data_IF_537846311992
#
_entry.id   IF_537846311992
#
_cell.length_a   1.000
_cell.length_b   1.000
_cell.length_c   1.000
_cell.angle_alpha   90.00
_cell.angle_beta   90.00
_cell.angle_gamma   90.00
#
_symmetry.space_group_name_H-M   'P 1'
#
loop_
_entity.id
_entity.type
_entity.pdbx_description
1 polymer ?
#
# COMPACT_ATOMS: atom_id res chain seq x y z
N UNK A 1 26.63 -65.47 -7.78
CA UNK A 1 26.96 -66.17 -6.23
C UNK A 1 25.86 -66.88 -6.17
N UNK A 2 26.24 -68.21 -5.36
CA UNK A 2 25.36 -68.91 -4.69
C UNK A 2 25.04 -68.72 -3.26
N UNK A 3 24.21 -68.40 -3.34
CA UNK A 3 23.65 -68.38 -1.30
C UNK A 3 23.50 -70.12 -1.29
N UNK A 4 24.83 -70.57 -0.06
CA UNK A 4 24.72 -71.53 0.53
C UNK A 4 23.99 -71.21 1.77
N UNK A 5 23.01 -71.66 1.85
CA UNK A 5 21.85 -71.41 2.64
C UNK A 5 21.71 -73.05 2.90
N UNK A 6 21.81 -73.50 4.76
CA UNK A 6 21.75 -74.80 4.95
C UNK A 6 20.49 -74.58 5.08
N UNK A 7 19.88 -75.65 4.04
CA UNK A 7 18.24 -75.76 3.55
C UNK A 7 18.26 -77.47 4.41
N UNK A 8 17.13 -76.89 5.22
CA UNK A 8 16.33 -77.89 6.24
C UNK A 8 15.49 -79.07 5.63
N UNK A 9 16.08 -80.77 6.07
CA UNK A 9 15.78 -81.12 5.22
C UNK A 9 13.92 -81.95 5.65
N UNK A 10 13.67 -82.14 4.41
CA UNK A 10 11.65 -82.27 4.36
C UNK A 10 10.98 -83.49 5.58
N UNK A 11 12.14 -84.33 6.38
CA UNK A 11 12.05 -85.01 7.08
C UNK A 11 10.42 -84.85 7.97
N UNK A 12 9.64 -85.91 8.29
CA UNK A 12 8.24 -85.71 8.87
C UNK A 12 8.74 -85.06 10.29
N UNK A 13 9.81 -85.00 11.13
CA UNK A 13 10.17 -84.76 12.65
C UNK A 13 10.62 -83.11 12.45
N UNK A 14 11.15 -82.20 11.23
CA UNK A 14 11.08 -80.95 10.80
C UNK A 14 9.17 -80.61 10.79
N UNK A 15 8.38 -80.91 10.17
CA UNK A 15 7.68 -80.32 9.34
C UNK A 15 7.04 -79.26 9.76
N UNK A 16 7.09 -79.05 10.96
CA UNK A 16 6.72 -78.05 12.52
C UNK A 16 7.47 -77.02 11.92
N UNK A 17 8.83 -77.15 12.06
CA UNK A 17 9.87 -75.75 11.46
C UNK A 17 9.82 -75.06 9.69
N UNK A 18 9.35 -76.34 9.03
CA UNK A 18 9.45 -75.71 7.61
C UNK A 18 7.73 -74.76 7.41
N UNK A 19 6.89 -75.39 8.16
CA UNK A 19 5.55 -74.64 8.11
C UNK A 19 5.95 -73.33 9.03
N UNK A 20 6.42 -73.04 9.84
CA UNK A 20 6.83 -72.29 10.44
C UNK A 20 7.52 -71.17 9.56
N UNK A 21 8.64 -71.22 8.88
CA UNK A 21 9.27 -71.04 7.81
C UNK A 21 8.60 -70.42 6.49
N UNK A 22 7.38 -71.16 6.18
CA UNK A 22 6.66 -70.61 5.19
C UNK A 22 5.76 -69.78 5.31
N UNK A 23 4.95 -69.47 6.60
CA UNK A 23 4.47 -68.43 7.08
C UNK A 23 4.86 -67.40 7.49
N UNK A 24 6.23 -67.10 7.73
CA UNK A 24 7.05 -65.94 7.84
C UNK A 24 7.51 -65.28 6.86
N UNK A 25 8.15 -66.50 5.71
CA UNK A 25 7.91 -65.72 4.28
C UNK A 25 6.90 -65.35 3.12
N UNK A 26 5.43 -66.05 3.86
CA UNK A 26 4.52 -65.42 3.00
C UNK A 26 3.69 -63.81 3.90
N UNK A 27 4.47 -63.44 5.45
CA UNK A 27 4.16 -62.62 5.99
C UNK A 27 5.04 -61.43 5.68
N UNK A 28 6.57 -62.02 5.10
CA UNK A 28 7.35 -60.72 4.70
C UNK A 28 7.16 -60.45 3.32
N UNK A 29 6.46 -61.26 2.52
CA UNK A 29 6.18 -61.14 1.14
C UNK A 29 4.46 -60.45 1.20
N UNK A 30 3.79 -60.44 1.94
CA UNK A 30 2.81 -59.62 2.07
C UNK A 30 2.98 -58.43 2.59
N UNK A 31 3.91 -58.27 3.43
CA UNK A 31 4.61 -56.81 3.67
C UNK A 31 4.92 -56.07 2.75
N UNK A 32 6.15 -56.63 2.52
CA UNK A 32 7.18 -56.46 0.56
C UNK A 32 5.81 -55.67 -0.28
N UNK A 33 4.95 -56.72 -0.65
CA UNK A 33 3.91 -56.27 -1.47
C UNK A 33 2.81 -54.63 -0.80
N UNK A 34 3.02 -55.35 0.49
CA UNK A 34 1.61 -53.63 0.66
C UNK A 34 2.94 -52.18 0.96
N UNK A 35 4.54 -52.43 1.20
CA UNK A 35 4.95 -51.65 1.07
C UNK A 35 5.29 -50.70 -0.61
N UNK A 36 5.07 -51.56 -1.44
CA UNK A 36 5.61 -51.26 -2.65
C UNK A 36 4.03 -50.59 -3.29
N UNK A 37 3.42 -51.15 -2.96
CA UNK A 37 1.68 -50.42 -3.31
C UNK A 37 2.05 -48.70 -2.07
N UNK A 38 1.97 -49.11 -1.15
CA UNK A 38 2.32 -47.38 -0.37
C UNK A 38 3.67 -46.91 -1.37
N UNK A 39 4.35 -47.31 -2.00
CA UNK A 39 5.72 -46.29 -2.71
C UNK A 39 5.17 -45.78 -3.80
N UNK A 40 3.88 -47.27 -4.55
CA UNK A 40 4.03 -46.45 -5.86
C UNK A 40 2.82 -45.13 -5.91
N UNK A 41 1.30 -45.55 -4.46
CA UNK A 41 0.88 -44.71 -4.11
C UNK A 41 1.17 -43.34 -4.18
N UNK A 42 2.23 -43.41 -3.12
CA UNK A 42 3.05 -41.97 -3.16
C UNK A 42 3.65 -41.44 -3.83
N UNK A 43 4.29 -42.44 -4.77
CA UNK A 43 5.02 -41.22 -6.01
C UNK A 43 4.17 -40.67 -7.27
N UNK A 44 3.11 -41.79 -7.53
CA UNK A 44 1.59 -41.29 -8.46
C UNK A 44 1.19 -39.76 -7.59
N UNK A 45 1.01 -40.17 -6.42
CA UNK A 45 0.44 -38.90 -5.69
C UNK A 45 0.82 -37.49 -5.80
N UNK A 46 2.66 -37.95 -5.87
CA UNK A 46 3.57 -36.67 -5.73
C UNK A 46 3.64 -36.50 -6.93
N UNK A 47 3.85 -37.11 -7.95
CA UNK A 47 3.94 -36.89 -9.66
C UNK A 47 2.27 -35.94 -10.00
N UNK A 48 1.64 -36.68 -9.91
CA UNK A 48 -0.08 -35.45 -10.38
C UNK A 48 -0.27 -34.30 -9.50
N UNK A 49 0.48 -34.20 -8.17
CA UNK A 49 0.57 -32.74 -7.69
C UNK A 49 1.42 -31.97 -8.47
N UNK A 50 2.42 -32.69 -8.76
CA UNK A 50 3.58 -32.16 -9.68
C UNK A 50 3.39 -31.69 -10.61
N UNK A 51 2.55 -32.25 -11.50
CA UNK A 51 1.95 -32.31 -13.05
C UNK A 51 0.64 -31.24 -13.09
N UNK A 52 -0.05 -31.46 -12.10
CA UNK A 52 -0.77 -30.25 -12.09
C UNK A 52 -0.85 -29.29 -11.59
N UNK A 53 0.07 -28.58 -10.90
CA UNK A 53 1.15 -27.81 -10.20
C UNK A 53 1.93 -27.30 -11.22
N UNK A 54 2.44 -27.62 -12.07
CA UNK A 54 3.08 -27.14 -13.74
C UNK A 54 1.87 -26.85 -15.00
N UNK A 55 0.87 -27.65 -15.06
CA UNK A 55 0.13 -27.24 -15.65
C UNK A 55 -0.55 -25.99 -15.03
N UNK A 56 -1.43 -26.19 -13.93
CA UNK A 56 -1.66 -24.52 -13.75
C UNK A 56 -0.83 -23.70 -13.71
N UNK A 57 0.44 -23.70 -13.48
CA UNK A 57 1.04 -22.61 -13.55
C UNK A 57 1.34 -22.20 -15.17
N UNK A 58 1.63 -23.55 -15.97
CA UNK A 58 1.86 -22.89 -17.70
C UNK A 58 0.70 -22.08 -18.07
N UNK A 59 -0.86 -22.72 -17.54
CA UNK A 59 -2.29 -21.57 -18.11
C UNK A 59 -1.97 -20.23 -17.28
N UNK A 60 -1.83 -20.47 -16.45
CA UNK A 60 -2.10 -19.03 -15.77
C UNK A 60 -0.84 -17.43 -16.15
N UNK A 61 0.41 -18.03 -15.97
CA UNK A 61 1.30 -17.20 -16.59
C UNK A 61 1.08 -17.18 -17.78
N UNK A 62 0.46 -16.97 -19.10
CA UNK A 62 0.39 -16.74 -19.77
C UNK A 62 -0.54 -15.69 -20.16
N UNK A 63 -2.12 -15.50 -19.16
CA UNK A 63 -2.90 -15.12 -18.47
C UNK A 63 -2.45 -13.90 -17.74
N UNK A 64 -1.24 -13.83 -16.84
CA UNK A 64 -0.94 -12.83 -15.84
C UNK A 64 0.15 -11.98 -17.11
N UNK A 65 0.65 -12.54 -18.08
CA UNK A 65 1.36 -11.47 -18.91
C UNK A 65 0.64 -11.29 -19.80
N UNK A 66 -0.23 -11.88 -20.31
CA UNK A 66 -1.22 -11.15 -21.49
C UNK A 66 -2.33 -10.00 -21.35
N UNK A 67 -3.11 -10.03 -20.04
CA UNK A 67 -4.20 -9.44 -19.40
C UNK A 67 -3.35 -7.96 -19.30
N UNK A 68 -2.30 -7.47 -19.02
CA UNK A 68 -1.87 -6.47 -18.53
C UNK A 68 -1.09 -5.70 -19.72
N UNK A 69 -0.69 -6.64 -20.85
CA UNK A 69 -0.79 -6.26 -22.09
C UNK A 69 -1.55 -5.96 -23.19
N UNK A 70 -2.81 -6.85 -22.78
CA UNK A 70 -3.99 -6.83 -23.26
C UNK A 70 -4.30 -5.18 -22.95
N UNK A 71 -4.43 -4.68 -21.61
CA UNK A 71 -4.87 -3.71 -20.97
C UNK A 71 -4.05 -2.48 -21.83
N UNK A 72 -2.79 -3.00 -21.29
CA UNK A 72 -2.08 -1.27 -22.38
C UNK A 72 -1.92 -1.12 -23.07
N UNK A 73 -2.35 -2.18 -23.94
CA UNK A 73 -2.85 -1.72 -25.65
C UNK A 73 -4.25 -1.20 -25.72
N UNK A 74 -5.45 -1.37 -24.93
CA UNK A 74 -6.75 -1.02 -25.02
C UNK A 74 -6.81 0.68 -24.24
N UNK A 75 -6.45 0.65 -22.71
CA UNK A 75 -6.56 1.57 -21.91
C UNK A 75 -4.85 2.57 -21.85
N UNK A 76 -3.81 2.34 -22.34
CA UNK A 76 -2.44 2.35 -21.85
C UNK A 76 -2.40 2.69 -20.43
N UNK A 77 -2.93 1.49 -20.23
CA UNK A 77 -2.86 1.20 -18.69
C UNK A 77 -2.57 -0.06 -18.07
N UNK A 78 -1.70 -1.13 -17.34
CA UNK A 78 -1.96 -2.04 -16.80
C UNK A 78 -2.67 -2.83 -16.69
N UNK A 79 -3.90 -2.08 -15.74
CA UNK A 79 -4.98 -2.45 -15.54
C UNK A 79 -6.29 -1.83 -15.40
N UNK A 80 -6.72 -2.03 -16.87
CA UNK A 80 -7.58 -1.41 -17.63
C UNK A 80 -8.27 -0.44 -16.70
N UNK A 81 -7.69 0.93 -16.35
CA UNK A 81 -7.57 1.95 -16.09
C UNK A 81 -8.14 1.71 -14.38
N UNK A 82 -8.19 0.66 -13.63
CA UNK A 82 -8.33 0.78 -12.54
C UNK A 82 -7.49 1.16 -11.51
N UNK A 83 -6.29 1.39 -11.70
CA UNK A 83 -5.29 1.41 -11.00
C UNK A 83 -5.52 2.65 -9.65
N UNK A 84 -6.14 3.61 -10.33
CA UNK A 84 -6.14 4.86 -9.30
C UNK A 84 -7.36 4.50 -7.66
N UNK A 85 -8.03 3.39 -8.38
CA UNK A 85 -8.95 2.90 -7.15
C UNK A 85 -8.80 1.96 -6.46
N UNK A 86 -7.12 1.04 -6.45
CA UNK A 86 -6.82 0.42 -5.59
C UNK A 86 -4.87 0.45 -5.57
N UNK A 87 -4.82 1.14 -6.14
CA UNK A 87 -3.25 0.89 -5.92
C UNK A 87 -3.18 2.03 -4.54
N UNK A 88 -3.77 3.42 -4.69
CA UNK A 88 -3.18 3.85 -2.88
C UNK A 88 -3.40 3.17 -2.19
N UNK A 89 -4.97 2.89 -2.22
CA UNK A 89 -4.96 2.04 -0.46
C UNK A 89 -4.00 0.74 -0.67
N UNK A 90 -3.56 -0.04 -1.76
CA UNK A 90 -2.36 -1.28 -1.61
C UNK A 90 -1.58 -0.71 -1.31
N UNK A 91 -0.94 1.02 -2.08
CA UNK A 91 0.33 0.95 -1.63
C UNK A 91 0.75 1.77 -0.19
N UNK A 92 -0.57 2.30 0.50
CA UNK A 92 -0.18 2.86 2.00
C UNK A 92 -0.51 1.46 2.60
N UNK A 93 -1.36 0.31 2.63
CA UNK A 93 -0.88 -1.03 3.04
C UNK A 93 0.41 -1.44 2.98
N UNK A 94 1.26 -1.71 2.18
CA UNK A 94 2.67 -1.68 2.09
C UNK A 94 3.48 -0.93 2.60
N UNK A 95 3.57 0.68 2.25
CA UNK A 95 4.24 1.42 3.58
C UNK A 95 4.28 1.25 4.55
N UNK A 96 2.80 0.80 5.22
CA UNK A 96 2.79 0.34 6.72
C UNK A 96 3.18 -0.95 7.01
N UNK A 97 3.10 -2.13 6.29
CA UNK A 97 3.39 -3.16 6.27
C UNK A 97 4.53 -3.54 7.77
N UNK A 98 4.53 -4.70 8.32
CA UNK A 98 5.83 -4.36 9.19
C UNK A 98 7.02 -5.45 8.70
N UNK A 99 6.64 -5.79 7.72
CA UNK A 99 7.98 -6.52 6.53
C UNK A 99 8.64 -5.53 5.53
N UNK A 100 7.93 -4.55 5.40
CA UNK A 100 8.51 -3.26 4.32
C UNK A 100 9.77 -2.70 4.98
N UNK A 101 11.28 -3.74 4.38
CA UNK A 101 12.44 -2.98 4.76
C UNK A 101 12.56 -1.40 4.20
N UNK A 102 11.44 -1.27 3.40
CA UNK A 102 11.50 0.43 3.11
C UNK A 102 10.70 1.49 3.59
N UNK A 103 10.28 0.93 4.86
CA UNK A 103 9.56 1.52 5.81
C UNK A 103 9.75 2.58 6.55
N UNK A 104 9.29 3.84 5.98
CA UNK A 104 9.39 5.46 6.25
C UNK A 104 9.29 5.18 8.12
N UNK A 105 10.45 5.64 8.72
CA UNK A 105 10.49 6.01 10.03
C UNK A 105 9.62 7.51 10.71
N UNK A 106 8.49 7.31 11.11
CA UNK A 106 7.85 8.56 11.20
C UNK A 106 8.43 9.09 12.05
N UNK A 107 8.76 10.71 12.05
CA UNK A 107 9.28 11.31 13.26
C UNK A 107 8.10 12.77 13.38
N UNK A 108 9.00 12.83 15.06
CA UNK A 108 7.90 14.10 15.40
C UNK A 108 8.34 15.36 15.34
N UNK A 109 7.82 16.42 14.67
CA UNK A 109 8.61 17.28 14.27
C UNK A 109 7.98 18.42 15.84
N UNK A 110 8.68 19.52 15.48
CA UNK A 110 7.77 20.78 16.12
C UNK A 110 8.45 21.51 15.21
N UNK A 111 6.99 22.96 15.17
CA UNK A 111 6.76 24.05 14.28
C UNK A 111 8.42 24.35 14.39
N UNK A 112 9.30 24.74 15.13
CA UNK A 112 10.79 25.42 15.10
C UNK A 112 11.25 24.22 14.54
N UNK A 113 11.26 23.31 14.06
CA UNK A 113 12.34 21.94 13.15
C UNK A 113 11.51 22.61 12.12
N UNK A 114 10.36 22.20 12.30
CA UNK A 114 9.79 22.39 10.48
C UNK A 114 9.94 23.72 9.49
N UNK A 115 9.71 24.61 9.74
CA UNK A 115 10.29 25.67 9.10
C UNK A 115 12.03 25.23 8.94
N UNK A 116 12.67 24.61 9.16
CA UNK A 116 14.00 24.28 8.44
C UNK A 116 14.20 23.74 7.08
N UNK A 117 12.62 23.03 6.86
CA UNK A 117 12.26 22.60 5.62
C UNK A 117 11.46 23.16 4.69
N UNK A 118 11.55 24.76 4.78
CA UNK A 118 11.00 25.66 4.02
C UNK A 118 11.97 25.55 2.14
N UNK A 119 12.11 24.47 2.21
CA UNK A 119 13.13 24.24 0.86
C UNK A 119 13.99 25.38 0.26
N UNK A 120 14.32 26.57 1.13
CA UNK A 120 15.76 27.69 0.97
C UNK A 120 16.59 27.42 0.73
N UNK A 121 17.06 25.68 1.22
CA UNK A 121 18.17 25.01 1.35
C UNK A 121 18.11 23.95 0.43
N UNK A 122 19.24 23.31 -1.09
CA UNK A 122 19.29 22.49 -1.61
C UNK A 122 19.38 21.06 -1.13
N UNK A 123 20.49 21.35 0.11
CA UNK A 123 20.77 20.01 0.80
C UNK A 123 19.69 19.45 1.37
N UNK A 124 18.39 19.97 1.78
CA UNK A 124 17.34 19.52 2.33
C UNK A 124 16.20 19.24 1.69
N UNK A 125 15.48 18.33 2.15
CA UNK A 125 13.99 18.39 1.79
C UNK A 125 12.97 19.06 1.84
N UNK A 126 11.79 19.62 1.01
CA UNK A 126 10.51 20.38 1.83
C UNK A 126 9.42 19.81 2.07
N UNK A 127 9.13 19.96 3.13
CA UNK A 127 8.40 19.38 4.07
C UNK A 127 7.03 20.17 4.27
N UNK A 128 5.84 19.92 4.22
CA UNK A 128 4.91 20.19 4.73
C UNK A 128 4.07 19.67 4.84
N UNK A 129 2.66 20.33 6.58
CA UNK A 129 2.03 20.08 7.59
C UNK A 129 1.11 20.35 6.52
N UNK A 130 -0.47 19.59 6.81
CA UNK A 130 -2.05 19.49 7.12
C UNK A 130 -2.58 18.69 7.96
N UNK A 131 -3.13 19.52 8.86
CA UNK A 131 -4.04 18.73 9.78
C UNK A 131 -2.77 17.79 10.48
N UNK A 132 -1.94 19.04 11.55
CA UNK A 132 -0.89 18.03 12.08
C UNK A 132 -0.14 16.92 11.35
N UNK A 133 -0.45 16.41 9.83
CA UNK A 133 -0.02 14.92 9.44
C UNK A 133 1.59 15.70 8.72
N UNK A 134 2.83 15.59 8.34
CA UNK A 134 3.65 15.90 8.06
C UNK A 134 3.81 15.55 6.38
N UNK A 135 4.14 15.85 5.44
CA UNK A 135 4.40 15.04 4.00
C UNK A 135 5.71 15.52 3.71
N UNK A 136 6.55 14.90 2.98
CA UNK A 136 7.34 15.48 1.59
C UNK A 136 6.96 15.83 0.52
N UNK A 137 6.95 16.09 0.07
CA UNK A 137 6.85 17.59 -1.18
C UNK A 137 8.34 17.77 -1.84
N UNK A 138 9.73 17.32 -1.63
CA UNK A 138 10.24 17.34 -2.33
C UNK A 138 10.60 16.59 -3.43
N UNK A 139 9.47 16.10 -4.45
CA UNK A 139 9.50 15.47 -5.38
C UNK A 139 9.04 16.87 -6.42
N UNK A 140 8.25 17.75 -5.84
CA UNK A 140 7.87 18.74 -6.16
C UNK A 140 8.60 20.50 -5.98
N UNK A 141 10.08 20.16 -5.92
CA UNK A 141 10.78 21.73 -5.09
C UNK A 141 10.05 22.95 -5.99
N UNK A 142 9.95 22.76 -7.35
CA UNK A 142 9.42 23.46 -8.15
C UNK A 142 8.17 24.56 -7.74
N UNK A 143 7.47 23.58 -6.99
CA UNK A 143 5.95 24.58 -7.00
C UNK A 143 5.98 24.90 -5.14
N UNK A 144 6.89 23.72 -4.38
CA UNK A 144 6.76 24.19 -2.95
C UNK A 144 8.55 24.62 -2.30
N UNK A 145 9.82 24.47 -3.36
CA UNK A 145 10.53 24.80 -2.89
C UNK A 145 11.05 26.40 -3.25
N UNK A 146 11.73 26.79 -2.94
CA UNK A 146 12.50 28.39 -2.54
C UNK A 146 11.94 29.09 -4.40
N UNK A 147 10.98 30.12 -4.46
CA UNK A 147 10.56 31.10 -5.27
C UNK A 147 9.32 29.93 -6.39
N UNK A 148 8.86 28.92 -5.86
CA UNK A 148 7.56 28.49 -5.95
C UNK A 148 6.52 28.76 -5.51
N UNK A 149 5.03 28.80 -6.30
CA UNK A 149 3.97 29.75 -5.85
C UNK A 149 3.15 28.73 -4.65
N UNK A 150 4.09 27.91 -3.84
CA UNK A 150 3.42 27.49 -2.99
C UNK A 150 4.74 27.41 -1.86
N UNK A 151 5.58 27.85 -2.23
CA UNK A 151 6.89 27.64 -0.83
C UNK A 151 6.37 28.80 0.18
N UNK A 152 5.50 29.35 0.33
CA UNK A 152 5.05 29.86 1.50
C UNK A 152 4.23 29.18 3.10
N UNK A 153 3.74 28.05 2.46
CA UNK A 153 3.15 27.00 3.14
C UNK A 153 4.55 26.02 3.50
N UNK A 154 5.54 25.87 2.88
CA UNK A 154 6.62 24.70 3.00
C UNK A 154 7.37 25.19 4.63
N UNK A 155 7.47 24.35 4.93
CA UNK A 155 8.55 24.30 6.32
C UNK A 155 6.69 24.55 7.37
N UNK A 156 5.65 24.58 7.28
CA UNK A 156 4.70 24.80 8.19
C UNK A 156 3.86 24.44 8.27
N UNK A 157 2.86 24.31 9.07
CA UNK A 157 1.28 24.12 9.05
C UNK A 157 0.43 24.50 8.67
N UNK A 158 -0.08 24.65 7.34
CA UNK A 158 -0.53 25.22 6.44
C UNK A 158 -2.30 24.82 6.33
N UNK A 159 -2.16 24.31 6.72
CA UNK A 159 -3.96 23.70 6.95
C UNK A 159 -5.10 24.45 6.83
N UNK A 160 -5.36 25.83 7.24
CA UNK A 160 -5.70 26.94 7.37
C UNK A 160 -6.11 27.64 6.12
N UNK A 161 -4.99 27.86 5.20
CA UNK A 161 -4.61 28.11 3.71
C UNK A 161 -4.86 27.39 2.75
N UNK A 162 -4.83 26.07 3.34
CA UNK A 162 -5.31 24.94 1.59
C UNK A 162 -6.74 24.95 2.01
N UNK A 163 -7.71 25.31 2.73
CA UNK A 163 -9.03 25.51 2.54
C UNK A 163 -9.86 26.68 2.30
N UNK A 164 -9.16 27.92 3.21
CA UNK A 164 -9.69 29.38 2.66
C UNK A 164 -8.83 29.72 1.62
N UNK A 165 -7.86 29.58 0.97
CA UNK A 165 -7.14 30.56 0.10
C UNK A 165 -6.23 31.20 -0.07
N UNK A 166 -6.13 31.82 1.40
CA UNK A 166 -5.76 32.72 1.97
C UNK A 166 -4.10 32.62 2.44
N UNK A 167 -3.19 32.48 1.25
CA UNK A 167 -1.62 32.04 1.58
C UNK A 167 -0.78 32.91 2.79
N UNK A 168 -1.46 34.66 2.59
CA UNK A 168 -0.70 35.26 2.98
C UNK A 168 -0.86 35.57 5.21
N UNK A 169 -2.34 35.33 5.05
CA UNK A 169 -2.55 35.24 6.74
C UNK A 169 -3.10 34.13 7.27
N UNK A 170 -3.04 32.78 6.83
CA UNK A 170 -4.01 31.79 7.21
C UNK A 170 -2.71 30.88 7.07
N UNK A 171 -1.66 30.94 7.59
CA UNK A 171 -0.44 29.88 7.56
C UNK A 171 -0.22 29.10 9.76
N UNK A 172 -1.81 28.48 9.40
CA UNK A 172 -1.83 28.20 10.72
C UNK A 172 -1.88 26.82 10.64
N UNK A 173 -1.86 25.88 11.53
CA UNK A 173 -2.73 25.07 12.26
C UNK A 173 -4.12 24.90 12.64
N UNK A 174 -4.36 26.50 13.06
CA UNK A 174 -5.95 26.82 13.32
C UNK A 174 -7.02 26.62 12.28
N UNK A 175 -7.69 25.76 12.88
CA UNK A 175 -9.03 25.73 12.07
C UNK A 175 -10.27 25.25 12.58
N UNK A 176 -9.96 26.52 13.99
CA UNK A 176 -11.01 27.14 14.54
C UNK A 176 -11.78 27.88 13.54
N UNK A 177 -13.24 28.09 13.52
CA UNK A 177 -14.35 28.98 12.74
C UNK A 177 -13.85 28.31 11.27
N UNK A 178 -14.23 27.46 10.78
CA UNK A 178 -14.19 27.12 9.52
C UNK A 178 -15.32 26.53 9.40
N UNK A 179 -16.25 26.71 7.85
CA UNK A 179 -17.24 26.34 7.87
C UNK A 179 -17.19 25.30 7.24
N UNK A 180 -18.27 24.26 7.21
CA UNK A 180 -18.21 22.95 6.55
C UNK A 180 -18.01 22.72 5.26
N UNK A 181 -18.26 23.44 4.67
CA UNK A 181 -17.25 23.23 3.01
C UNK A 181 -15.75 23.27 3.48
N UNK A 182 -15.62 24.47 4.23
CA UNK A 182 -13.72 24.45 4.35
C UNK A 182 -13.05 23.49 4.92
N UNK A 183 -13.92 22.70 6.07
CA UNK A 183 -13.52 21.52 6.71
C UNK A 183 -13.86 20.30 5.87
N UNK A 184 -14.66 20.17 5.11
CA UNK A 184 -14.94 19.24 3.45
C UNK A 184 -13.67 19.46 3.01
N UNK A 185 -12.92 20.96 2.39
CA UNK A 185 -12.19 20.93 1.63
C UNK A 185 -10.68 20.45 2.38
N UNK A 186 -10.69 20.18 4.38
CA UNK A 186 -9.28 19.78 4.86
C UNK A 186 -9.09 18.67 4.62
N UNK A 187 -10.25 17.79 4.71
CA UNK A 187 -10.09 16.63 4.77
C UNK A 187 -9.80 16.11 3.15
N UNK A 188 -10.52 16.57 1.98
CA UNK A 188 -9.92 16.48 0.99
C UNK A 188 -8.39 16.52 0.36
N UNK A 189 -8.52 17.91 1.25
CA UNK A 189 -6.26 17.95 0.69
C UNK A 189 -5.48 17.08 1.44
N UNK A 190 -5.85 16.70 2.77
CA UNK A 190 -5.43 15.49 4.02
C UNK A 190 -5.34 14.31 3.04
N UNK A 191 -6.20 13.78 2.22
CA UNK A 191 -6.81 12.75 1.44
C UNK A 191 -5.78 12.58 0.15
N UNK A 192 -5.76 14.01 -0.48
CA UNK A 192 -4.98 13.88 -1.37
C UNK A 192 -3.48 13.55 -1.26
N UNK A 193 -2.54 14.52 -0.58
CA UNK A 193 -1.29 14.17 0.28
C UNK A 193 -1.00 12.95 0.84
N UNK A 194 -1.76 12.40 1.46
CA UNK A 194 -1.72 10.71 1.84
C UNK A 194 -1.67 10.16 0.61
N UNK A 195 -2.79 10.09 -0.50
CA UNK A 195 -2.57 9.12 -1.31
C UNK A 195 -2.02 9.61 -2.66
N UNK A 196 -1.10 10.56 -2.46
CA UNK A 196 -0.72 11.17 -3.66
C UNK A 196 0.97 10.06 -3.79
N UNK A 197 1.23 9.78 -4.92
CA UNK A 197 2.51 8.80 -5.15
C UNK A 197 3.96 9.61 -5.19
N UNK A 198 4.11 10.54 -4.80
CA UNK A 198 5.34 11.16 -4.79
C UNK A 198 5.54 11.93 -3.79
N UNK A 199 4.28 11.95 -2.97
CA UNK A 199 4.35 12.80 -1.60
C UNK A 199 3.94 11.60 -0.90
N UNK A 200 5.18 11.62 0.34
CA UNK A 200 4.88 10.71 1.34
C UNK A 200 5.28 10.96 3.09
N UNK A 201 4.12 10.44 3.82
CA UNK A 201 3.73 10.90 4.93
C UNK A 201 5.13 10.48 5.70
N UNK A 202 5.59 11.42 6.49
CA UNK A 202 7.07 11.45 7.10
C UNK A 202 7.05 11.60 8.51
N UNK A 203 5.65 12.11 8.90
CA UNK A 203 5.56 12.51 10.21
C UNK A 203 4.08 13.39 10.64
N UNK A 204 4.46 13.76 12.21
CA UNK A 204 3.32 14.70 12.30
C UNK A 204 4.56 15.82 13.39
N UNK A 205 3.38 16.78 13.41
CA UNK A 205 3.98 17.81 13.95
C UNK A 205 3.32 18.19 15.06
N UNK A 206 4.08 18.83 16.58
CA UNK A 206 3.50 19.12 17.69
C UNK A 206 3.44 20.32 17.68
N UNK A 207 1.69 20.82 16.96
CA UNK A 207 1.83 22.06 17.34
C UNK A 207 1.33 22.88 18.59
N UNK A 208 1.27 23.84 18.96
CA UNK A 208 0.89 24.52 20.66
C UNK A 208 -0.65 24.16 20.76
N UNK A 209 -1.17 23.63 21.76
CA UNK A 209 -2.43 23.47 22.20
C UNK A 209 -3.06 25.35 21.78
N UNK A 210 -4.17 25.32 20.81
CA UNK A 210 -5.30 26.26 21.31
C UNK A 210 -5.79 26.43 22.09
N UNK A 211 -5.52 27.64 22.93
CA UNK A 211 -6.70 27.92 23.64
C UNK A 211 -8.06 28.96 23.28
N UNK A 212 -8.84 28.79 23.91
CA UNK A 212 -10.04 30.33 23.87
C UNK A 212 -9.98 31.25 24.10
N UNK A 213 -8.31 31.80 24.89
CA UNK A 213 -7.80 32.79 24.43
C UNK A 213 -7.15 33.39 23.21
N UNK A 214 -6.85 32.44 22.49
CA UNK A 214 -5.96 32.67 21.55
C UNK A 214 -6.94 33.34 20.09
N UNK A 215 -6.49 34.22 19.32
CA UNK A 215 -7.09 34.81 18.42
C UNK A 215 -7.49 34.23 17.29
N UNK A 216 -8.97 33.76 17.13
CA UNK A 216 -9.36 33.07 16.21
C UNK A 216 -9.38 33.81 14.98
N UNK A 217 -8.10 33.22 13.52
CA UNK A 217 -7.89 34.02 12.39
C UNK A 217 -9.33 34.46 12.10
N UNK A 218 -9.06 35.58 10.96
CA UNK A 218 -10.02 36.43 10.32
C UNK A 218 -10.32 35.66 9.27
N UNK A 219 -11.89 35.88 9.21
CA UNK A 219 -12.42 35.23 7.82
C UNK A 219 -11.22 35.54 6.47
N UNK A 220 -10.94 35.01 5.34
CA UNK A 220 -10.14 35.22 4.23
C UNK A 220 -10.70 36.46 3.04
N UNK A 221 -12.43 36.31 3.13
CA UNK A 221 -12.69 37.27 2.85
C UNK A 221 -13.95 37.86 3.71
N UNK A 222 -14.22 38.72 3.56
CA UNK A 222 -15.23 39.71 4.22
C UNK A 222 -16.59 39.87 3.42
N UNK A 223 -17.28 39.13 3.99
CA UNK A 223 -18.85 38.74 3.29
C UNK A 223 -19.28 40.27 3.00
N UNK A 224 -19.22 40.40 1.60
CA UNK A 224 -19.85 41.95 1.33
C UNK A 224 -21.11 41.45 1.23
N UNK A 225 -21.85 42.51 1.79
CA UNK A 225 -23.40 42.24 1.75
C UNK A 225 -24.14 42.37 0.78
N UNK A 226 -23.89 42.43 -0.25
CA UNK A 226 -24.23 42.14 -1.53
C UNK A 226 -24.25 40.75 -2.42
N UNK A 227 -23.17 39.81 -1.94
CA UNK A 227 -23.11 38.78 -2.50
C UNK A 227 -24.35 37.70 -2.95
N UNK A 228 -25.14 38.13 -3.24
CA UNK A 228 -26.52 37.05 -3.73
C UNK A 228 -25.92 35.60 -4.29
N UNK A 229 -25.82 34.98 -3.22
CA UNK A 229 -26.35 33.68 -3.68
C UNK A 229 -24.69 32.59 -3.92
N UNK A 230 -24.27 33.24 -4.76
CA UNK A 230 -22.95 32.65 -5.94
C UNK A 230 -21.32 32.84 -5.27
N UNK A 231 -21.60 32.91 -3.65
CA UNK A 231 -20.05 33.57 -3.34
C UNK A 231 -19.82 32.08 -2.53
N UNK A 232 -20.34 31.01 -2.56
CA UNK A 232 -19.93 29.90 -1.78
C UNK A 232 -19.24 29.54 -3.47
N UNK A 233 -18.72 29.87 -4.65
CA UNK A 233 -18.26 28.94 -5.59
C UNK A 233 -16.89 29.23 -5.97
N UNK A 234 -15.94 29.88 -5.31
CA UNK A 234 -14.86 30.37 -5.43
C UNK A 234 -13.95 30.17 -4.46
N UNK A 235 -14.03 29.17 -3.82
CA UNK A 235 -12.61 28.88 -2.52
C UNK A 235 -12.09 27.90 -3.70
N UNK A 236 -10.33 27.85 -3.81
CA UNK A 236 -9.36 27.30 -4.37
C UNK A 236 -9.82 26.02 -4.15
N UNK A 237 -10.09 25.61 -2.76
CA UNK A 237 -10.34 24.48 -2.39
C UNK A 237 -11.53 23.99 -2.92
N UNK A 238 -12.85 24.71 -3.07
CA UNK A 238 -13.69 23.98 -3.50
C UNK A 238 -13.74 23.53 -5.11
N UNK A 239 -13.20 24.56 -5.98
CA UNK A 239 -12.98 24.32 -7.14
C UNK A 239 -11.86 22.99 -7.29
N UNK A 240 -10.95 22.93 -6.55
CA UNK A 240 -10.24 21.88 -6.37
C UNK A 240 -11.00 20.29 -5.80
N UNK A 241 -11.86 20.31 -5.01
CA UNK A 241 -12.87 19.61 -4.78
C UNK A 241 -13.71 19.14 -5.54
N UNK A 242 -14.32 20.07 -6.27
CA UNK A 242 -14.73 19.84 -7.79
C UNK A 242 -14.42 19.35 -8.45
N UNK A 243 -13.17 19.75 -8.82
CA UNK A 243 -12.44 18.91 -10.06
C UNK A 243 -12.00 17.67 -9.60
N UNK A 244 -12.01 17.33 -8.45
CA UNK A 244 -11.97 16.18 -8.26
C UNK A 244 -13.27 14.61 -8.19
N UNK A 245 -14.31 16.07 -8.10
CA UNK A 245 -15.66 15.21 -8.72
C UNK A 245 -15.30 15.14 -10.55
N UNK A 246 -14.63 15.67 -11.08
CA UNK A 246 -14.61 15.40 -12.91
C UNK A 246 -13.28 14.52 -13.05
N UNK A 247 -13.99 13.36 -13.46
CA UNK A 247 -12.84 12.26 -14.24
C UNK A 247 -11.93 13.12 -14.94
N UNK A 248 -10.46 13.10 -15.27
CA UNK A 248 -10.08 13.69 -16.21
C UNK A 248 -10.18 12.38 -17.45
N UNK A 249 -11.16 12.98 -18.38
CA UNK A 249 -11.55 12.53 -19.44
C UNK A 249 -10.54 11.94 -20.23
N UNK A 250 -10.32 10.94 -21.23
CA UNK A 250 -8.88 10.79 -21.89
C UNK A 250 -7.75 11.47 -22.80
N UNK A 251 -7.07 12.16 -21.91
CA UNK A 251 -5.80 13.13 -22.73
C UNK A 251 -5.72 12.48 -24.10
N UNK A 252 -5.92 12.96 -25.48
CA UNK A 252 -5.81 12.29 -26.77
C UNK A 252 -4.56 12.12 -26.94
#
# INVERSE_FOLDING_TARGET
MYRYGNVVTDKPANRAILASQRRRLEHESKLKAQRSRQEKKEQDGRGTRNNQSKSTFRSILPIILFLPLLSHFLTKSYTFGLSPYFLPPLRNYWNEFPLNPYKIQLRTFTPQELVLYDGSRDDRPVYLAIDGVVFDVSANRRIYGKGGSYNMMAGRDASRAFTTGCFETHLTHDTRGLNEAEQASLQHWKSFFMNHEKYHKIGYVLNPPLTDQDPIPEPCRVAEPDAGKDAGQHAPGEQAAKKGKHRPGPVQ
#
